data_IF_026321199321
#
_entry.id   IF_026321199321
#
_cell.length_a   1.000
_cell.length_b   1.000
_cell.length_c   1.000
_cell.angle_alpha   90.00
_cell.angle_beta   90.00
_cell.angle_gamma   90.00
#
_symmetry.space_group_name_H-M   'P 1'
#
loop_
_entity.id
_entity.type
_entity.pdbx_description
1 polymer ?
#
# COMPACT_ATOMS: atom_id res chain seq x y z
N UNK A 1 30.14 8.40 -7.61
CA UNK A 1 29.91 6.63 -8.70
C UNK A 1 28.37 6.62 -7.86
N UNK A 2 27.68 6.24 -8.63
CA UNK A 2 26.35 5.78 -8.62
C UNK A 2 26.11 4.37 -7.92
N UNK A 3 25.82 4.15 -6.71
CA UNK A 3 25.70 3.05 -5.98
C UNK A 3 24.70 1.92 -6.82
N UNK A 4 25.02 0.74 -6.99
CA UNK A 4 23.88 0.10 -7.30
C UNK A 4 22.84 -0.44 -6.14
N UNK A 5 21.40 -0.47 -7.05
CA UNK A 5 20.27 -0.63 -6.02
C UNK A 5 20.21 -1.99 -4.88
N UNK A 6 21.28 -2.97 -5.21
CA UNK A 6 21.32 -3.83 -4.01
C UNK A 6 22.15 -3.85 -3.16
N UNK A 7 23.29 -2.43 -3.31
CA UNK A 7 23.91 -1.87 -2.11
C UNK A 7 23.36 -0.80 -1.77
N UNK A 8 22.15 -0.40 -2.01
CA UNK A 8 21.36 0.35 -0.86
C UNK A 8 20.85 0.03 0.14
N UNK A 9 21.18 0.44 0.80
CA UNK A 9 20.63 0.60 2.57
C UNK A 9 19.65 1.59 2.97
N UNK A 10 18.86 1.37 3.89
CA UNK A 10 18.20 2.03 4.29
C UNK A 10 18.29 3.81 4.87
N UNK A 11 19.75 3.97 5.16
CA UNK A 11 20.75 4.74 5.92
C UNK A 11 20.56 5.25 4.63
N UNK A 12 20.97 4.81 3.27
CA UNK A 12 21.22 5.60 1.77
C UNK A 12 19.94 6.33 1.33
N UNK A 13 18.19 5.75 1.88
CA UNK A 13 16.99 6.66 1.51
C UNK A 13 16.60 7.10 2.62
N UNK A 14 17.66 7.40 3.75
CA UNK A 14 17.48 8.32 5.12
C UNK A 14 15.86 7.67 5.58
N UNK A 15 15.74 6.59 5.69
CA UNK A 15 14.53 5.93 6.17
C UNK A 15 15.16 5.51 7.30
N UNK A 16 14.64 6.02 8.62
CA UNK A 16 14.62 5.05 9.72
C UNK A 16 13.92 3.89 9.92
N UNK A 17 14.86 3.44 11.44
CA UNK A 17 13.93 1.99 11.68
C UNK A 17 12.27 2.28 11.76
N UNK A 18 11.98 3.33 12.54
CA UNK A 18 10.53 3.74 13.44
C UNK A 18 9.96 3.97 11.89
N UNK A 19 10.55 4.63 10.55
CA UNK A 19 9.77 5.28 10.22
C UNK A 19 9.40 4.00 8.23
N UNK A 20 10.74 2.94 8.87
CA UNK A 20 10.51 2.10 8.00
C UNK A 20 9.11 0.82 8.92
N UNK A 21 9.01 0.70 10.13
CA UNK A 21 7.94 0.18 10.71
C UNK A 21 6.35 0.45 10.49
N UNK A 22 6.19 2.00 10.48
CA UNK A 22 5.60 2.74 10.20
C UNK A 22 4.65 2.40 8.45
N UNK A 23 5.80 2.53 7.34
CA UNK A 23 5.14 2.21 6.32
C UNK A 23 5.19 0.87 6.20
N UNK A 24 5.72 -0.39 6.90
CA UNK A 24 5.14 -1.68 7.03
C UNK A 24 3.71 -1.86 7.39
N UNK A 25 3.33 -0.93 8.53
CA UNK A 25 1.78 -1.21 9.31
C UNK A 25 1.16 -0.63 8.05
N UNK A 26 1.60 0.53 7.56
CA UNK A 26 0.66 1.45 6.58
C UNK A 26 0.45 0.30 5.41
N UNK A 27 1.11 -0.32 4.77
CA UNK A 27 1.20 -1.62 3.78
C UNK A 27 0.17 -2.73 4.72
N UNK A 28 0.69 -3.36 5.48
CA UNK A 28 -0.18 -4.12 6.13
C UNK A 28 -2.17 -3.65 5.92
N UNK A 29 -2.49 -2.39 6.63
CA UNK A 29 -3.56 -2.19 6.06
C UNK A 29 -4.68 -2.56 4.96
N UNK A 30 -3.83 -2.73 3.66
CA UNK A 30 -3.74 -2.33 2.74
C UNK A 30 -5.37 -3.67 2.60
N UNK A 31 -5.08 -4.59 3.15
CA UNK A 31 -6.80 -5.54 2.76
C UNK A 31 -7.52 -4.75 3.23
N UNK A 32 -7.44 -4.39 4.19
CA UNK A 32 -8.36 -4.13 5.24
C UNK A 32 -9.38 -3.11 4.72
N UNK A 33 -8.53 -1.80 4.10
CA UNK A 33 -8.59 -0.52 3.24
C UNK A 33 -9.87 -1.13 1.91
N UNK A 34 -8.72 -2.13 1.21
CA UNK A 34 -9.50 -2.74 0.22
C UNK A 34 -11.03 -3.24 0.35
N UNK A 35 -10.81 -4.09 1.32
CA UNK A 35 -12.48 -4.56 2.19
C UNK A 35 -13.43 -3.46 2.17
N UNK A 36 -13.07 -2.68 3.05
CA UNK A 36 -14.21 -1.50 3.33
C UNK A 36 -14.43 -0.83 2.25
N UNK A 37 -13.98 -0.27 1.01
CA UNK A 37 -14.40 -0.06 0.01
C UNK A 37 -15.19 -0.93 -0.73
N UNK A 38 -14.78 -1.95 -1.22
CA UNK A 38 -15.81 -2.83 -1.75
C UNK A 38 -16.93 -3.45 -1.14
N UNK A 39 -17.09 -3.88 0.58
CA UNK A 39 -18.88 -3.61 1.15
C UNK A 39 -19.36 -2.16 1.66
N UNK A 40 -18.30 -1.19 1.29
CA UNK A 40 -19.11 0.14 1.85
C UNK A 40 -19.86 0.68 1.33
N UNK A 41 -20.27 0.20 -0.13
CA UNK A 41 -21.29 0.91 -1.23
C UNK A 41 -22.53 -0.46 -0.99
N UNK A 42 -22.20 -1.62 -0.40
CA UNK A 42 -23.54 -3.07 -0.84
C UNK A 42 -23.87 -3.24 0.71
N UNK A 43 -23.45 -2.02 1.43
CA UNK A 43 -23.90 -2.62 3.10
C UNK A 43 -25.17 -1.92 3.64
N UNK A 44 -26.02 -0.91 2.82
CA UNK A 44 -27.10 -0.24 3.18
C UNK A 44 -28.41 -1.29 3.07
N UNK A 45 -28.55 -2.32 3.96
CA UNK A 45 -29.51 -3.57 4.03
C UNK A 45 -30.56 -1.99 4.62
N UNK A 46 -31.72 -1.69 3.66
CA UNK A 46 -32.58 -0.96 3.79
C UNK A 46 -33.62 -2.24 4.47
N UNK A 47 -33.79 -1.67 5.85
CA UNK A 47 -34.36 -2.54 6.47
C UNK A 47 -35.99 -1.94 6.57
N UNK A 48 -36.60 -1.41 5.95
CA UNK A 48 -38.08 -0.50 5.42
C UNK A 48 -38.55 0.15 6.74
N UNK A 49 -37.87 0.34 7.60
CA UNK A 49 -38.03 1.20 8.92
C UNK A 49 -37.71 2.67 8.88
N UNK A 50 -38.04 3.70 8.82
CA UNK A 50 -37.52 5.14 9.09
C UNK A 50 -37.25 5.42 10.41
N UNK A 51 -36.42 5.03 10.91
CA UNK A 51 -35.59 5.44 12.16
C UNK A 51 -35.38 6.93 11.84
N UNK A 52 -35.49 8.02 12.15
CA UNK A 52 -35.46 9.66 12.15
C UNK A 52 -33.63 9.73 13.26
N UNK A 53 -32.74 9.70 12.31
CA UNK A 53 -31.61 9.65 12.89
C UNK A 53 -30.52 10.71 12.26
N UNK A 54 -29.72 11.51 11.57
CA UNK A 54 -29.07 12.42 11.22
C UNK A 54 -28.14 11.29 10.28
N UNK A 55 -29.20 10.92 8.78
CA UNK A 55 -28.62 9.96 8.14
C UNK A 55 -27.23 10.31 7.02
N UNK A 56 -28.13 11.88 6.85
CA UNK A 56 -26.76 12.62 6.11
C UNK A 56 -25.26 12.56 6.42
N UNK A 57 -25.10 12.84 7.63
CA UNK A 57 -23.20 13.11 8.04
C UNK A 57 -22.77 11.57 8.54
N UNK A 58 -23.17 10.77 8.01
CA UNK A 58 -23.11 9.43 8.49
C UNK A 58 -22.81 8.71 6.95
N UNK A 59 -23.78 8.99 5.95
CA UNK A 59 -22.95 8.78 4.43
C UNK A 59 -22.01 9.77 3.79
N UNK A 60 -22.09 10.90 4.14
CA UNK A 60 -20.81 11.51 3.50
C UNK A 60 -19.45 10.93 4.51
N UNK A 61 -19.41 11.16 5.79
CA UNK A 61 -18.07 10.30 6.33
C UNK A 61 -17.98 9.35 6.11
N UNK A 62 -18.79 8.26 5.81
CA UNK A 62 -18.40 6.95 4.78
C UNK A 62 -17.43 7.30 3.46
N UNK A 63 -18.50 8.14 2.83
CA UNK A 63 -18.00 8.53 1.63
C UNK A 63 -16.35 9.03 1.53
N UNK A 64 -16.14 10.09 2.53
CA UNK A 64 -15.03 10.78 2.77
C UNK A 64 -14.25 9.43 2.68
N UNK A 65 -14.22 8.55 3.79
CA UNK A 65 -13.23 7.79 4.28
C UNK A 65 -12.71 6.44 3.09
N UNK A 66 -14.17 6.52 2.37
CA UNK A 66 -13.83 5.41 1.13
C UNK A 66 -12.66 6.21 0.30
N UNK A 67 -12.68 7.24 0.06
CA UNK A 67 -11.72 8.33 -0.84
C UNK A 67 -10.41 8.23 0.03
N UNK A 68 -10.74 8.26 1.34
CA UNK A 68 -8.72 8.42 1.47
C UNK A 68 -8.34 6.84 1.27
N UNK A 69 -8.67 5.68 1.66
CA UNK A 69 -9.22 4.45 1.50
C UNK A 69 -8.41 4.27 0.23
N UNK A 70 -8.97 4.76 -0.69
CA UNK A 70 -8.41 4.62 -2.18
C UNK A 70 -7.73 5.46 -2.67
N UNK A 71 -6.99 6.47 -1.92
CA UNK A 71 -6.33 7.40 -2.14
C UNK A 71 -4.89 6.29 -1.44
N UNK A 72 -5.14 6.07 -0.52
CA UNK A 72 -3.89 5.10 0.52
C UNK A 72 -3.55 4.03 -0.18
N UNK A 73 -4.79 3.38 -1.11
CA UNK A 73 -4.58 1.85 -1.68
C UNK A 73 -3.48 2.47 -2.98
N UNK A 74 -4.01 3.25 -3.63
CA UNK A 74 -3.26 3.80 -4.99
C UNK A 74 -2.01 4.10 -4.82
N UNK A 75 -2.12 4.80 -3.65
CA UNK A 75 -0.62 5.22 -3.31
C UNK A 75 0.64 3.88 -3.03
N UNK A 76 0.59 2.82 -2.99
CA UNK A 76 0.96 1.71 -2.32
C UNK A 76 1.00 0.92 -3.70
N UNK A 77 -0.06 0.91 -4.39
CA UNK A 77 0.52 0.65 -5.85
C UNK A 77 1.08 1.27 -7.05
N UNK A 78 1.23 2.04 -6.79
CA UNK A 78 2.14 3.51 -7.48
C UNK A 78 3.34 3.27 -7.17
N UNK A 79 3.37 3.43 -5.91
CA UNK A 79 4.83 3.22 -4.98
C UNK A 79 5.45 1.34 -6.03
N UNK A 80 4.45 0.77 -5.85
CA UNK A 80 5.41 -0.61 -6.15
C UNK A 80 5.30 -0.80 -7.76
N UNK A 81 4.86 -0.43 -8.78
CA UNK A 81 4.84 -0.24 -10.17
C UNK A 81 6.41 0.68 -10.33
N UNK A 82 5.83 2.32 -9.56
CA UNK A 82 7.56 3.05 -9.65
C UNK A 82 8.89 2.11 -9.26
N UNK A 83 8.74 1.04 -8.24
CA UNK A 83 9.86 0.69 -7.96
C UNK A 83 10.42 -0.62 -9.10
N UNK A 84 9.29 -1.31 -9.43
CA UNK A 84 9.72 -1.88 -11.10
C UNK A 84 8.42 -2.47 -11.22
N UNK A 85 7.71 -2.37 -12.52
CA UNK A 85 6.72 -2.47 -13.41
C UNK A 85 6.76 -3.93 -13.68
N UNK A 86 8.24 -4.57 -13.98
CA UNK A 86 7.85 -6.24 -14.13
C UNK A 86 7.46 -7.22 -13.12
N UNK A 87 7.81 -6.54 -12.09
CA UNK A 87 7.31 -7.81 -10.62
C UNK A 87 6.38 -6.69 -9.63
N UNK A 88 5.97 -5.63 -10.01
CA UNK A 88 5.16 -4.77 -8.86
C UNK A 88 4.03 -5.78 -8.05
N UNK A 89 3.43 -6.36 -8.73
CA UNK A 89 2.80 -7.57 -7.87
C UNK A 89 2.89 -8.19 -6.98
N UNK A 90 4.19 -9.03 -6.96
CA UNK A 90 4.67 -9.50 -6.44
C UNK A 90 5.72 -8.79 -5.02
N UNK A 91 6.04 -7.48 -5.32
CA UNK A 91 6.20 -6.68 -4.48
C UNK A 91 4.71 -6.20 -3.67
N UNK A 92 3.70 -6.08 -4.11
CA UNK A 92 2.64 -5.53 -3.62
C UNK A 92 2.24 -6.20 -2.60
N UNK A 93 2.45 -8.00 -3.06
CA UNK A 93 2.05 -8.87 -2.50
C UNK A 93 2.73 -9.20 -1.39
N UNK A 94 3.97 -9.37 -1.62
CA UNK A 94 5.13 -9.12 -0.23
C UNK A 94 5.07 -8.12 0.93
N UNK A 95 4.49 -7.25 0.62
CA UNK A 95 4.65 -5.73 1.01
C UNK A 95 3.09 -5.50 2.14
N UNK A 96 1.97 -5.91 1.52
CA UNK A 96 0.67 -6.12 1.86
C UNK A 96 0.56 -7.14 3.16
N UNK A 97 0.93 -8.79 2.65
CA UNK A 97 0.96 -9.69 3.17
C UNK A 97 1.42 -9.89 4.68
N UNK A 98 2.78 -8.84 4.27
CA UNK A 98 3.70 -8.98 5.24
C UNK A 98 4.94 -10.23 4.76
N UNK A 99 4.92 -10.91 4.05
CA UNK A 99 5.79 -12.29 3.48
C UNK A 99 7.10 -12.08 2.81
N UNK A 100 7.97 -12.91 3.02
CA UNK A 100 9.68 -12.60 2.60
C UNK A 100 9.16 -13.43 1.04
N UNK A 101 10.25 -13.27 0.39
CA UNK A 101 10.79 -13.97 -0.82
C UNK A 101 10.14 -15.22 -1.31
N UNK A 102 10.67 -15.79 -0.09
CA UNK A 102 10.66 -17.37 -0.13
C UNK A 102 9.30 -18.05 -0.11
N UNK A 103 8.08 -17.19 0.82
CA UNK A 103 6.57 -17.76 0.37
C UNK A 103 5.82 -17.29 -1.09
N UNK A 104 6.87 -16.46 -1.81
CA UNK A 104 6.13 -15.72 -3.00
C UNK A 104 6.89 -16.03 -4.10
N UNK A 105 7.90 -17.21 -4.04
CA UNK A 105 8.64 -16.98 -5.34
C UNK A 105 8.09 -18.03 -6.59
N UNK A 106 6.75 -18.79 -6.00
CA UNK A 106 6.06 -19.45 -6.37
C UNK A 106 4.86 -18.55 -6.21
N UNK A 107 4.30 -18.10 -7.52
CA UNK A 107 2.83 -16.96 -7.22
C UNK A 107 2.18 -18.28 -7.86
N UNK A 108 0.56 -18.54 -7.21
CA UNK A 108 -0.37 -19.23 -8.18
C UNK A 108 -0.64 -18.76 -9.44
N UNK A 109 -1.17 -17.18 -9.14
CA UNK A 109 -1.40 -16.22 -10.29
C UNK A 109 -0.56 -16.00 -11.72
N UNK A 110 0.78 -15.42 -11.04
CA UNK A 110 2.15 -15.01 -11.78
C UNK A 110 3.21 -15.83 -12.22
N UNK A 111 2.92 -17.02 -11.66
CA UNK A 111 3.89 -18.21 -11.63
C UNK A 111 5.37 -17.85 -10.75
N UNK A 112 6.41 -18.26 -11.37
CA UNK A 112 7.75 -17.68 -10.56
C UNK A 112 8.25 -16.63 -10.82
N UNK A 113 8.71 -15.65 -9.94
CA UNK A 113 9.21 -14.64 -9.61
C UNK A 113 10.60 -14.37 -10.89
N UNK A 114 10.54 -13.84 -11.75
CA UNK A 114 11.68 -13.68 -12.60
C UNK A 114 12.97 -13.05 -12.17
N UNK A 115 13.19 -12.79 -11.33
CA UNK A 115 14.47 -12.35 -10.64
C UNK A 115 14.79 -13.16 -9.10
N UNK A 116 16.19 -12.95 -8.50
CA UNK A 116 16.36 -13.77 -7.29
C UNK A 116 16.44 -13.18 -5.99
N UNK A 117 16.21 -13.63 -5.18
CA UNK A 117 15.83 -12.94 -3.78
C UNK A 117 16.44 -11.75 -3.42
N UNK A 118 18.46 -11.52 -3.66
CA UNK A 118 18.66 -10.47 -3.66
C UNK A 118 17.94 -9.00 -4.23
N UNK A 119 18.33 -9.50 -5.71
CA UNK A 119 17.59 -8.42 -7.22
C UNK A 119 16.14 -8.06 -6.41
N UNK A 120 14.87 -8.75 -5.75
CA UNK A 120 13.71 -8.73 -5.29
C UNK A 120 13.33 -8.14 -3.90
N UNK A 121 14.83 -8.34 -2.62
CA UNK A 121 14.59 -7.67 -1.31
C UNK A 121 15.56 -5.82 -2.15
N UNK A 122 16.11 -5.87 -3.04
CA UNK A 122 16.86 -3.94 -3.58
C UNK A 122 15.39 -3.34 -4.07
N UNK A 123 14.72 -4.89 -5.17
CA UNK A 123 13.36 -3.56 -5.59
C UNK A 123 12.37 -3.20 -4.40
N UNK A 124 12.22 -4.48 -3.16
CA UNK A 124 11.62 -4.25 -2.05
C UNK A 124 12.32 -2.95 -1.21
N UNK A 125 13.39 -2.50 -1.22
CA UNK A 125 13.66 -1.23 0.06
C UNK A 125 13.31 -0.20 -1.07
N UNK A 126 13.15 -0.45 -2.22
CA UNK A 126 12.84 0.74 -3.19
C UNK A 126 11.54 1.48 -3.48
N UNK A 127 10.40 0.32 -3.42
CA UNK A 127 9.58 0.22 -3.13
C UNK A 127 8.87 1.07 -1.85
N UNK A 128 9.56 0.79 -0.28
CA UNK A 128 9.68 1.53 0.79
C UNK A 128 10.03 3.24 0.83
N UNK A 129 10.97 2.99 -0.11
CA UNK A 129 11.30 4.27 -0.81
C UNK A 129 10.12 5.25 -1.16
N UNK A 130 10.09 4.99 -2.54
CA UNK A 130 9.02 5.21 -2.90
C UNK A 130 8.11 5.88 -2.19
N UNK A 131 7.21 4.86 -1.71
CA UNK A 131 6.48 5.19 -0.65
C UNK A 131 6.77 5.87 0.67
N UNK A 132 7.63 6.25 0.41
CA UNK A 132 8.03 6.65 1.79
C UNK A 132 7.92 8.81 1.22
N UNK A 133 8.49 8.63 0.15
CA UNK A 133 8.46 9.95 -0.71
C UNK A 133 7.06 10.44 -1.24
N UNK A 134 6.07 9.39 -1.61
CA UNK A 134 4.91 9.71 -1.72
C UNK A 134 3.91 10.04 -0.72
N UNK A 135 4.38 9.58 0.64
CA UNK A 135 4.03 9.65 1.89
C UNK A 135 4.13 11.30 2.37
N UNK A 136 5.07 11.26 2.20
CA UNK A 136 6.13 13.25 2.14
C UNK A 136 4.94 13.88 1.46
N UNK A 137 5.30 14.13 0.27
CA UNK A 137 4.24 14.62 -0.77
C UNK A 137 3.28 15.26 0.06
N UNK A 138 2.58 14.19 -0.44
CA UNK A 138 1.28 13.97 0.49
C UNK A 138 0.66 15.02 1.55
N UNK A 139 1.71 14.49 2.41
CA UNK A 139 1.96 15.37 3.73
C UNK A 139 1.69 17.18 3.40
N UNK A 140 2.56 17.22 2.39
CA UNK A 140 2.71 18.54 2.01
C UNK A 140 1.49 19.28 1.35
N UNK A 141 1.31 18.82 0.39
CA UNK A 141 0.01 19.21 -0.25
C UNK A 141 -0.97 18.82 0.35
N UNK A 142 -1.65 18.58 1.40
CA UNK A 142 -2.79 18.81 2.33
C UNK A 142 -2.28 19.67 3.41
N UNK A 143 -1.31 20.52 3.42
CA UNK A 143 -1.43 21.91 4.24
C UNK A 143 -1.68 22.88 3.24
N UNK A 144 -2.73 24.13 3.62
CA UNK A 144 -2.87 24.95 2.80
C UNK A 144 -1.90 26.26 3.06
#
# INVERSE_FOLDING_TARGET
>A
MQKRLRDMTWKDYGISKNRYKELKAFCLQYEEKRSKIKYGISAMQYDGQPKARCTNSQVENQAIENEIYKKDCAMIEEAAIRANPGIWKYILKSATQGIPYEFIEYDEEQGRIPMGKTDFNANRRLFYYNLHCLKNGFKLSNYP
#
